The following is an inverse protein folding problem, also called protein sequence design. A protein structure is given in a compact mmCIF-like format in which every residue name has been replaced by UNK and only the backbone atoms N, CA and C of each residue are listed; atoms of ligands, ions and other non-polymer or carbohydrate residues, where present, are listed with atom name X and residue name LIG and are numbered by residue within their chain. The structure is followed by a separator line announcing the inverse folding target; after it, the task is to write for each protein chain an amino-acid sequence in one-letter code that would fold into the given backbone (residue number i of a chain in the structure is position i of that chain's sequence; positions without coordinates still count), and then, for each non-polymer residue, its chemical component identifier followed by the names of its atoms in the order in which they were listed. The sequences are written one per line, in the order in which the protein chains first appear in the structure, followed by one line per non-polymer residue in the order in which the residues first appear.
data_IF_851576285979
#
_entry.id   IF_851576285979
#
_cell.length_a   1.000
_cell.length_b   1.000
_cell.length_c   1.000
_cell.angle_alpha   90.00
_cell.angle_beta   90.00
_cell.angle_gamma   90.00
#
_symmetry.space_group_name_H-M   'P 1'
#
loop_
_entity.id
_entity.type
_entity.pdbx_description
1 polymer ?
#
# COMPACT_ATOMS: atom_id res chain seq x y z
N UNK A 1 -5.46 -16.09 -30.13
CA UNK A 1 -5.60 -16.89 -28.89
C UNK A 1 -5.64 -15.99 -27.76
N UNK A 2 -6.13 -15.39 -27.02
CA UNK A 2 -6.29 -14.92 -25.69
C UNK A 2 -5.23 -15.21 -25.04
N UNK A 3 -4.23 -14.90 -24.58
CA UNK A 3 -3.00 -15.31 -24.00
C UNK A 3 -3.75 -15.16 -22.53
N UNK A 4 -4.17 -15.91 -21.01
CA UNK A 4 -4.81 -15.39 -20.52
C UNK A 4 -3.64 -14.70 -19.16
N UNK A 5 -3.97 -13.67 -19.39
CA UNK A 5 -3.24 -12.72 -18.18
C UNK A 5 -3.26 -13.17 -16.83
N UNK A 6 -1.79 -13.09 -16.85
CA UNK A 6 -1.00 -13.00 -15.48
C UNK A 6 -1.69 -12.49 -14.15
N UNK A 7 -2.23 -13.33 -13.31
CA UNK A 7 -2.96 -12.23 -12.26
C UNK A 7 -1.80 -12.30 -10.72
N UNK A 8 -1.52 -11.04 -10.25
CA UNK A 8 -0.70 -10.61 -9.44
C UNK A 8 -0.74 -11.75 -8.00
N UNK A 9 0.59 -11.97 -7.85
CA UNK A 9 0.51 -12.99 -6.51
C UNK A 9 1.88 -12.41 -5.65
N UNK A 10 2.26 -11.15 -6.00
CA UNK A 10 3.61 -10.54 -5.32
C UNK A 10 2.67 -9.35 -4.90
N UNK A 11 3.20 -8.72 -3.83
CA UNK A 11 2.58 -7.41 -3.11
C UNK A 11 4.18 -6.89 -3.00
N UNK A 12 5.03 -5.29 -2.68
CA UNK A 12 5.50 -4.78 -2.34
C UNK A 12 5.14 -3.83 -1.15
N UNK A 13 5.25 -4.05 -0.29
CA UNK A 13 4.62 -2.80 0.88
C UNK A 13 6.13 -1.73 1.24
N UNK A 14 5.96 -0.55 0.95
CA UNK A 14 6.31 0.28 1.47
C UNK A 14 6.31 0.79 2.92
N UNK A 15 7.41 0.61 3.60
CA UNK A 15 7.14 0.59 5.30
C UNK A 15 8.52 1.39 6.03
N UNK A 16 9.32 2.18 4.88
CA UNK A 16 11.30 2.27 4.98
C UNK A 16 11.11 3.54 5.74
N UNK A 17 9.69 4.49 5.67
CA UNK A 17 9.58 5.84 6.42
C UNK A 17 9.74 6.01 7.63
N UNK A 18 10.32 7.29 8.28
CA UNK A 18 10.97 7.66 9.54
C UNK A 18 9.94 7.55 10.49
N UNK A 19 8.79 8.17 10.09
CA UNK A 19 7.56 8.51 10.93
C UNK A 19 7.43 9.90 11.62
N UNK A 20 8.38 11.66 11.29
CA UNK A 20 8.90 12.02 11.82
C UNK A 20 7.38 12.82 12.24
N UNK A 21 5.90 12.70 11.67
CA UNK A 21 4.82 13.12 12.03
C UNK A 21 4.48 12.54 13.45
N UNK A 22 4.63 11.86 14.15
CA UNK A 22 4.38 10.78 15.74
C UNK A 22 5.76 11.24 16.18
N UNK A 23 6.78 12.01 15.94
CA UNK A 23 7.53 12.25 17.16
C UNK A 23 6.91 12.93 18.34
N UNK A 24 7.31 12.56 19.28
CA UNK A 24 8.40 11.63 19.90
C UNK A 24 7.91 9.56 19.49
N UNK A 25 6.82 9.19 19.38
CA UNK A 25 6.57 7.76 19.78
C UNK A 25 7.02 7.31 18.40
N UNK A 26 7.46 7.82 17.48
CA UNK A 26 8.06 7.02 16.51
C UNK A 26 9.69 7.03 16.47
N UNK A 27 10.06 7.47 17.60
CA UNK A 27 11.45 7.49 17.88
C UNK A 27 11.50 5.83 18.45
N UNK A 28 10.93 4.98 18.55
CA UNK A 28 11.78 3.48 19.29
C UNK A 28 10.72 2.33 18.69
N UNK A 29 9.39 2.95 17.68
CA UNK A 29 8.54 2.22 17.26
C UNK A 29 7.56 2.87 16.33
N UNK A 30 8.16 2.19 14.99
CA UNK A 30 7.60 2.17 13.58
C UNK A 30 5.78 2.75 13.68
N UNK A 31 6.04 3.84 12.90
CA UNK A 31 4.37 4.66 12.50
C UNK A 31 3.53 3.34 12.40
N UNK A 32 3.49 2.44 11.63
CA UNK A 32 2.70 1.15 10.88
C UNK A 32 2.37 -0.16 11.98
N UNK A 33 3.07 0.23 12.88
CA UNK A 33 3.02 -0.93 13.88
C UNK A 33 1.73 0.36 15.25
N UNK A 34 1.51 1.38 14.67
CA UNK A 34 0.18 2.08 15.87
C UNK A 34 -0.74 1.13 16.13
N UNK A 35 -1.25 0.98 17.17
CA UNK A 35 -2.57 0.11 16.96
C UNK A 35 -3.84 0.54 16.44
N UNK A 36 -4.60 0.07 15.94
CA UNK A 36 -6.03 0.34 15.66
C UNK A 36 -6.67 -0.76 16.32
N UNK A 37 -6.84 -0.46 17.56
CA UNK A 37 -7.62 -0.98 18.39
C UNK A 37 -6.93 -2.40 19.25
N UNK A 38 -6.59 -3.39 18.52
CA UNK A 38 -5.77 -4.33 18.90
C UNK A 38 -4.83 -4.94 17.58
N UNK A 39 -4.89 -4.92 16.58
CA UNK A 39 -4.02 -5.13 15.30
C UNK A 39 -3.22 -3.78 14.95
N UNK A 40 -2.06 -3.78 14.73
CA UNK A 40 -1.14 -2.46 14.17
C UNK A 40 -1.71 -2.73 12.80
N UNK A 41 -1.65 -1.39 11.96
CA UNK A 41 -2.11 -0.76 11.25
C UNK A 41 -1.59 -1.27 9.65
N UNK A 42 -0.01 -1.97 9.56
CA UNK A 42 0.03 -3.27 8.62
C UNK A 42 -0.39 -4.12 8.83
N UNK A 43 -1.03 -4.49 9.57
CA UNK A 43 -1.57 -5.77 9.81
C UNK A 43 -2.50 -6.00 8.48
N UNK A 44 -3.78 -4.91 8.74
CA UNK A 44 -4.62 -4.72 7.69
C UNK A 44 -4.46 -4.31 6.57
N UNK A 45 -3.44 -3.22 6.02
CA UNK A 45 -2.97 -3.83 4.59
C UNK A 45 -2.27 -5.46 4.50
N UNK A 46 -1.85 -5.98 5.20
CA UNK A 46 -1.31 -7.35 4.70
C UNK A 46 -2.38 -8.53 4.59
N UNK A 47 -3.59 -8.24 5.71
CA UNK A 47 -4.89 -9.29 5.57
C UNK A 47 -5.88 -8.98 4.28
N UNK A 48 -5.58 -7.46 4.26
CA UNK A 48 -6.47 -7.45 2.23
C UNK A 48 -5.90 -8.18 1.52
N UNK A 49 -4.60 -7.47 1.14
CA UNK A 49 -3.53 -8.64 0.56
C UNK A 49 -3.92 -9.82 0.63
N UNK A 50 -3.82 -10.67 1.51
CA UNK A 50 -3.82 -11.94 1.29
C UNK A 50 -5.27 -12.57 1.32
N UNK A 51 -5.93 -11.71 1.52
CA UNK A 51 -7.36 -11.90 1.34
C UNK A 51 -7.76 -11.78 -0.47
N UNK A 52 -6.97 -10.60 -1.29
CA UNK A 52 -7.54 -10.79 -2.30
C UNK A 52 -6.54 -11.52 -3.27
N UNK A 53 -5.89 -12.79 -2.53
CA UNK A 53 -4.84 -13.77 -2.75
C UNK A 53 -3.53 -13.68 -3.18
N UNK A 54 -2.78 -12.37 -2.69
CA UNK A 54 -1.47 -12.51 -2.85
C UNK A 54 -0.81 -13.37 -2.09
N UNK A 55 0.12 -13.92 -2.39
CA UNK A 55 1.23 -14.71 -1.51
C UNK A 55 2.69 -14.74 -0.57
N UNK A 56 3.20 -13.67 -2.00
CA UNK A 56 4.22 -13.07 -1.71
C UNK A 56 4.65 -11.91 -1.17
N UNK A 57 4.78 -11.20 -0.29
CA UNK A 57 4.96 -10.23 0.64
C UNK A 57 6.14 -9.47 0.84
N UNK A 58 6.48 -8.37 -0.09
CA UNK A 58 8.03 -7.96 0.24
C UNK A 58 7.88 -6.75 0.77
N UNK A 59 8.46 -6.70 2.11
CA UNK A 59 8.25 -5.87 3.04
C UNK A 59 9.43 -4.82 2.88
N UNK A 60 9.45 -3.62 2.57
CA UNK A 60 10.72 -2.65 2.39
C UNK A 60 10.98 -1.99 3.73
N UNK A 61 11.77 -1.99 4.20
CA UNK A 61 11.83 -1.10 5.79
C UNK A 61 13.26 -0.75 5.81
N UNK A 62 13.75 0.45 7.15
CA UNK A 62 14.89 0.23 7.70
C UNK A 62 15.12 -0.11 9.01
N UNK A 63 16.31 0.10 9.54
CA UNK A 63 16.67 -0.27 10.54
C UNK A 63 16.10 -0.29 11.77
N UNK A 64 15.56 1.09 11.52
CA UNK A 64 14.43 0.41 12.66
C UNK A 64 12.83 0.06 13.10
N UNK A 65 12.41 -0.86 11.69
CA UNK A 65 11.45 -1.67 11.30
C UNK A 65 11.29 -2.80 12.13
N UNK A 66 12.44 -3.60 12.69
CA UNK A 66 12.84 -4.73 13.33
C UNK A 66 11.27 -5.05 13.97
N UNK A 67 10.43 -4.28 14.77
CA UNK A 67 8.99 -4.43 15.22
C UNK A 67 8.10 -5.29 14.18
N UNK A 68 8.13 -4.68 12.94
CA UNK A 68 7.37 -5.39 11.66
C UNK A 68 7.40 -6.74 11.66
N UNK A 69 9.28 -6.96 11.50
CA UNK A 69 9.53 -8.53 11.09
C UNK A 69 8.79 -9.46 12.27
N UNK A 70 9.32 -8.73 13.34
CA UNK A 70 9.21 -9.26 15.05
C UNK A 70 7.23 -9.68 14.99
N UNK A 71 6.39 -9.25 14.42
CA UNK A 71 5.07 -8.79 14.46
C UNK A 71 4.71 -10.33 13.50
N UNK A 72 4.88 -10.28 12.42
CA UNK A 72 5.27 -11.42 11.30
C UNK A 72 5.71 -12.70 11.69
N UNK A 73 6.33 -12.66 12.20
CA UNK A 73 7.46 -14.21 12.87
C UNK A 73 6.70 -15.17 13.51
N UNK A 74 7.31 -15.83 13.64
CA UNK A 74 6.77 -16.90 14.84
C UNK A 74 7.09 -16.55 16.37
N UNK A 75 5.95 -16.34 17.35
CA UNK A 75 6.11 -16.13 18.35
C UNK A 75 6.81 -16.27 19.53
N UNK A 76 7.75 -16.12 20.36
CA UNK A 76 8.64 -16.48 21.00
C UNK A 76 7.96 -18.03 21.74
N UNK A 77 9.29 -18.59 22.41
CA UNK A 77 8.58 -19.73 22.77
C UNK A 77 8.22 -19.12 24.95
N UNK A 78 8.98 -18.46 24.93
CA UNK A 78 8.71 -17.58 26.60
C UNK A 78 7.15 -17.14 25.90
N UNK A 79 6.96 -16.25 25.34
CA UNK A 79 5.47 -15.94 25.15
C UNK A 79 4.34 -17.08 24.79
N UNK A 80 4.76 -18.10 24.11
CA UNK A 80 4.02 -19.32 24.09
C UNK A 80 4.35 -19.86 25.70
N UNK A 81 4.92 -20.03 26.23
CA UNK A 81 4.98 -20.41 27.14
C UNK A 81 4.43 -20.01 28.96
N UNK A 82 4.52 -18.72 28.66
CA UNK A 82 3.61 -17.43 29.66
C UNK A 82 1.97 -17.94 29.19
N UNK A 83 1.82 -18.28 27.55
CA UNK A 83 0.15 -18.24 27.68
C UNK A 83 -0.49 -19.40 27.95
N UNK A 84 0.49 -20.99 27.73
CA UNK A 84 0.24 -22.71 27.89
C UNK A 84 -0.01 -22.12 29.63
N UNK A 85 0.75 -21.11 30.57
CA UNK A 85 0.68 -20.60 31.93
C UNK A 85 -0.43 -20.55 32.74
N UNK A 86 -1.01 -19.41 31.83
CA UNK A 86 -2.71 -19.02 31.63
C UNK A 86 -3.73 -19.59 31.30
N UNK A 87 -3.68 -21.01 31.49
CA UNK A 87 -4.68 -21.73 31.15
C UNK A 87 -5.19 -21.90 29.92
N UNK A 88 -6.84 -22.47 29.74
CA UNK A 88 -7.81 -22.73 29.10
C UNK A 88 -8.09 -21.69 28.00
N UNK A 89 -8.07 -20.02 28.54
CA UNK A 89 -8.68 -19.68 28.74
C UNK A 89 -8.05 -18.46 27.49
N UNK A 90 -6.34 -19.21 27.08
CA UNK A 90 -5.31 -18.40 26.93
C UNK A 90 -5.06 -19.07 25.39
N UNK A 91 -6.17 -20.40 25.41
CA UNK A 91 -5.44 -21.23 23.73
C UNK A 91 -6.04 -20.23 22.65
N UNK A 92 -6.58 -19.87 22.71
CA UNK A 92 -6.86 -18.98 21.47
C UNK A 92 -6.27 -17.80 21.21
N UNK A 93 -5.46 -17.36 22.60
CA UNK A 93 -4.39 -16.30 21.71
C UNK A 93 -3.27 -17.03 21.46
N UNK A 94 -2.90 -18.01 21.52
CA UNK A 94 -1.63 -18.98 20.81
C UNK A 94 -1.78 -19.01 19.61
N UNK A 95 -3.38 -19.81 19.07
CA UNK A 95 -3.68 -19.97 17.76
C UNK A 95 -3.51 -18.62 17.03
N UNK A 96 -4.11 -17.50 16.99
CA UNK A 96 -4.12 -16.09 16.75
C UNK A 96 -2.59 -15.33 16.43
N UNK A 97 -1.67 -15.74 17.68
CA UNK A 97 -0.41 -15.40 17.41
C UNK A 97 0.86 -15.99 16.26
N UNK A 98 0.45 -17.47 16.08
CA UNK A 98 0.64 -18.26 15.02
C UNK A 98 -0.13 -18.12 13.74
N UNK A 99 -1.31 -17.55 13.54
CA UNK A 99 -1.53 -17.85 12.59
C UNK A 99 -1.45 -16.53 11.77
N UNK A 100 -0.93 -15.45 12.44
CA UNK A 100 0.03 -14.23 12.05
C UNK A 100 1.09 -14.66 11.13
N UNK A 101 2.24 -15.44 11.50
CA UNK A 101 2.86 -15.70 10.67
C UNK A 101 3.06 -16.54 9.42
N UNK A 102 2.01 -16.68 9.73
CA UNK A 102 1.55 -17.82 8.11
C UNK A 102 0.65 -17.52 7.05
N UNK A 103 -0.03 -15.71 7.32
CA UNK A 103 -0.59 -15.04 6.79
C UNK A 103 -0.17 -15.25 4.92
N UNK A 104 1.01 -15.19 4.98
CA UNK A 104 1.89 -15.11 3.80
C UNK A 104 3.62 -15.07 3.65
N UNK A 105 4.07 -15.35 2.51
CA UNK A 105 5.60 -15.37 2.46
C UNK A 105 6.03 -14.48 2.76
N UNK A 106 7.20 -13.81 3.82
CA UNK A 106 7.06 -12.40 3.96
C UNK A 106 8.76 -12.21 3.39
N UNK A 107 9.19 -11.23 3.00
CA UNK A 107 10.81 -11.18 2.44
C UNK A 107 10.86 -10.03 3.00
N UNK A 108 12.04 -9.50 3.55
CA UNK A 108 12.35 -7.80 4.27
C UNK A 108 13.39 -7.88 3.34
N UNK A 109 13.14 -6.19 3.28
CA UNK A 109 14.20 -5.42 2.68
C UNK A 109 14.73 -4.58 2.95
N UNK A 110 15.91 -3.90 3.56
CA UNK A 110 16.73 -2.74 3.86
C UNK A 110 16.88 -1.67 2.61
N UNK A 111 16.02 -1.00 2.87
CA UNK A 111 15.88 0.18 1.92
C UNK A 111 17.34 1.12 1.60
N UNK A 112 17.70 0.97 0.47
CA UNK A 112 19.22 1.74 0.23
C UNK A 112 18.86 2.78 -0.43
N UNK A 113 19.87 3.81 -1.11
CA UNK A 113 19.35 5.12 -1.57
C UNK A 113 18.80 6.39 -1.15
N UNK A 114 18.57 7.04 -1.99
CA UNK A 114 17.54 8.42 -1.70
C UNK A 114 16.30 8.03 -1.16
N UNK A 115 15.45 9.15 -0.64
CA UNK A 115 14.01 9.05 -0.27
C UNK A 115 13.33 9.07 -1.30
N UNK A 116 11.86 8.80 -1.13
CA UNK A 116 11.02 8.86 -1.70
C UNK A 116 10.19 7.77 -2.25
N UNK A 117 9.07 7.75 -2.58
CA UNK A 117 8.04 6.25 -2.87
C UNK A 117 7.98 5.83 -4.02
N UNK A 118 9.30 5.83 -4.84
CA UNK A 118 9.83 4.87 -6.04
C UNK A 118 10.75 4.27 -5.46
N UNK A 119 11.63 4.33 -4.31
CA UNK A 119 12.32 3.87 -4.18
C UNK A 119 12.09 2.48 -3.62
N UNK A 120 11.06 2.27 -2.55
CA UNK A 120 10.97 0.49 -2.23
C UNK A 120 10.76 -0.44 -3.11
N UNK A 121 10.04 0.40 -4.52
CA UNK A 121 9.96 -0.52 -5.96
C UNK A 121 11.55 -0.76 -6.42
N UNK A 122 12.25 0.16 -6.27
CA UNK A 122 13.63 0.33 -6.71
C UNK A 122 14.61 -1.05 -5.59
N UNK A 123 14.17 -0.90 -4.45
CA UNK A 123 14.92 -2.06 -3.62
C UNK A 123 14.22 -3.18 -4.35
N UNK A 124 13.46 -3.75 -5.15
CA UNK A 124 12.38 -4.92 -4.33
C UNK A 124 12.19 -5.03 -6.08
N UNK A 125 12.87 -4.76 -7.23
CA UNK A 125 12.22 -5.02 -8.87
C UNK A 125 13.42 -6.28 -8.86
N UNK A 126 14.46 -6.65 -8.01
CA UNK A 126 15.09 -7.82 -8.46
C UNK A 126 14.47 -9.59 -8.17
N UNK A 127 13.11 -9.04 -7.55
CA UNK A 127 12.52 -9.87 -6.73
C UNK A 127 11.10 -10.00 -7.75
N UNK A 128 10.73 -8.87 -8.35
CA UNK A 128 9.24 -9.20 -9.28
C UNK A 128 10.14 -9.47 -10.76
N UNK A 129 9.63 -11.10 -10.97
CA UNK A 129 9.85 -11.20 -12.05
C UNK A 129 9.05 -10.48 -13.07
N UNK A 130 8.73 -10.88 -14.26
CA UNK A 130 7.88 -10.27 -15.48
C UNK A 130 6.33 -11.18 -15.01
N UNK A 131 6.03 -10.54 -13.90
CA UNK A 131 4.46 -10.58 -14.01
C UNK A 131 3.94 -9.56 -13.13
N UNK A 132 2.52 -8.84 -13.05
CA UNK A 132 1.88 -8.32 -12.47
C UNK A 132 1.90 -8.08 -10.74
N UNK A 133 2.03 -6.59 -10.27
CA UNK A 133 2.41 -6.98 -8.90
C UNK A 133 1.56 -5.64 -8.33
N UNK A 134 1.50 -6.13 -7.02
CA UNK A 134 0.42 -4.81 -6.02
C UNK A 134 1.95 -4.05 -5.30
N UNK A 135 1.66 -2.79 -5.29
CA UNK A 135 3.01 -2.24 -4.50
C UNK A 135 1.62 -0.84 -3.57
N UNK A 136 1.65 -1.57 -2.15
CA UNK A 136 1.11 -0.98 -1.40
C UNK A 136 1.67 0.18 -0.37
N UNK A 137 1.24 0.79 0.18
CA UNK A 137 1.52 1.53 1.44
C UNK A 137 1.13 1.34 2.89
N UNK A 138 2.30 1.14 3.92
CA UNK A 138 1.77 0.52 4.94
C UNK A 138 0.99 0.97 6.18
N UNK A 139 0.92 2.34 6.08
CA UNK A 139 -0.03 3.49 6.83
C UNK A 139 -1.38 4.03 6.03
N UNK A 140 -1.82 3.65 5.06
CA UNK A 140 -3.20 4.27 4.25
C UNK A 140 -3.85 2.62 4.00
N UNK A 141 -5.08 2.63 4.21
CA UNK A 141 -5.87 1.43 3.42
C UNK A 141 -7.12 1.92 3.25
N UNK A 142 -7.60 0.39 2.96
CA UNK A 142 -9.38 0.80 2.91
C UNK A 142 -10.33 -0.61 2.90
N UNK A 143 -10.54 0.05 4.03
CA UNK A 143 -11.81 -1.22 4.46
C UNK A 143 -13.29 -1.28 3.33
N UNK A 144 -13.00 -2.46 2.83
CA UNK A 144 -14.15 -2.48 1.49
C UNK A 144 -14.62 -3.75 1.43
N UNK A 145 -15.59 -4.10 0.64
CA UNK A 145 -16.34 -5.08 0.01
C UNK A 145 -16.64 -5.04 -0.91
N UNK A 146 -16.69 -6.12 -2.38
CA UNK A 146 -14.99 -6.70 -2.32
C UNK A 146 -13.68 -5.76 -1.69
N UNK A 147 -12.77 -6.21 -1.08
CA UNK A 147 -11.33 -5.25 -0.37
C UNK A 147 -10.88 -4.53 -1.82
N UNK A 148 -10.63 -3.49 -1.54
CA UNK A 148 -9.62 -2.62 -2.63
C UNK A 148 -8.80 -3.21 -3.71
N UNK A 149 -7.71 -4.04 -3.24
CA UNK A 149 -6.98 -4.97 -4.01
C UNK A 149 -7.83 -6.03 -4.66
N UNK A 150 -8.48 -6.46 -4.41
CA UNK A 150 -9.51 -7.46 -5.50
C UNK A 150 -10.35 -6.50 -6.31
N UNK A 151 -10.79 -5.54 -5.97
CA UNK A 151 -11.49 -4.33 -6.96
C UNK A 151 -10.03 -4.36 -8.22
N UNK A 152 -9.16 -3.54 -7.89
CA UNK A 152 -8.22 -2.96 -8.89
C UNK A 152 -7.99 -4.74 -9.92
N UNK A 153 -7.57 -6.05 -8.68
CA UNK A 153 -7.60 -7.05 -9.57
C UNK A 153 -8.03 -7.47 -11.13
N UNK A 154 -9.57 -6.79 -10.41
CA UNK A 154 -10.52 -7.30 -11.45
C UNK A 154 -10.99 -6.35 -12.64
N UNK A 155 -10.77 -5.15 -12.06
CA UNK A 155 -10.52 -3.80 -13.47
C UNK A 155 -9.23 -4.38 -14.12
N UNK A 156 -7.91 -4.67 -13.36
CA UNK A 156 -6.68 -5.39 -14.47
C UNK A 156 -7.46 -6.40 -15.09
N UNK A 157 -7.81 -7.50 -14.70
CA UNK A 157 -8.43 -8.50 -15.41
C UNK A 157 -9.34 -8.17 -16.92
N UNK A 158 -10.37 -7.20 -16.41
CA UNK A 158 -11.15 -5.95 -17.45
C UNK A 158 -10.34 -5.91 -18.83
N UNK A 159 -9.64 -5.04 -18.22
CA UNK A 159 -8.88 -3.73 -19.08
C UNK A 159 -6.89 -4.15 -19.37
N UNK A 160 -6.84 -4.79 -18.44
CA UNK A 160 -5.25 -4.94 -18.56
C UNK A 160 -4.59 -3.28 -18.27
N UNK A 161 -3.18 -3.54 -18.34
CA UNK A 161 -2.65 -2.35 -17.94
C UNK A 161 -2.22 -2.20 -16.46
N UNK A 162 -1.69 -1.14 -15.59
CA UNK A 162 -1.80 -0.59 -14.20
C UNK A 162 -3.40 -0.05 -13.81
N UNK A 163 -3.45 -0.05 -12.42
CA UNK A 163 -3.92 0.21 -11.61
C UNK A 163 -3.81 1.00 -10.67
N UNK A 164 -4.54 1.73 -10.61
CA UNK A 164 -4.31 3.01 -9.57
C UNK A 164 -5.56 2.53 -8.70
N UNK A 165 -5.67 1.83 -7.18
CA UNK A 165 -6.66 2.49 -6.20
C UNK A 165 -6.83 4.29 -6.12
N UNK A 166 -8.11 4.56 -5.70
CA UNK A 166 -8.26 5.93 -5.83
C UNK A 166 -9.71 6.09 -4.87
N UNK A 167 -9.84 7.19 -4.06
CA UNK A 167 -10.92 7.41 -3.96
C UNK A 167 -11.73 8.59 -4.44
N UNK A 168 -12.72 9.23 -4.03
CA UNK A 168 -13.89 10.62 -4.48
C UNK A 168 -13.01 11.31 -2.74
N UNK A 169 -12.13 12.49 -4.11
CA UNK A 169 -12.55 13.55 -2.31
C UNK A 169 -13.52 14.32 -2.67
N UNK A 170 -13.79 14.74 -0.88
CA UNK A 170 -15.33 15.01 -0.87
C UNK A 170 -14.70 16.53 -0.43
N UNK A 171 -14.15 16.65 0.49
CA UNK A 171 -13.44 18.27 1.17
C UNK A 171 -12.69 18.94 -0.09
N UNK A 172 -12.22 20.40 0.36
CA UNK A 172 -11.77 20.79 -1.09
C UNK A 172 -10.03 20.98 -0.64
N UNK A 173 -9.88 20.69 0.78
CA UNK A 173 -8.34 20.49 1.57
C UNK A 173 -8.06 19.17 1.28
N UNK A 174 -8.29 18.46 0.48
CA UNK A 174 -7.80 17.15 -0.08
C UNK A 174 -7.32 17.34 -1.26
N UNK A 175 -7.67 18.14 -2.05
CA UNK A 175 -7.05 18.22 -3.33
C UNK A 175 -5.36 19.20 -2.90
N UNK A 176 -4.88 19.22 -1.88
CA UNK A 176 -3.51 19.70 -1.39
C UNK A 176 -2.93 18.38 -0.76
N UNK A 177 -3.10 17.33 -0.22
CA UNK A 177 -3.07 16.40 0.08
C UNK A 177 -2.83 15.03 -0.82
N UNK A 178 -3.35 14.82 -2.08
CA UNK A 178 -3.10 14.04 -2.90
C UNK A 178 -3.36 13.92 -4.56
N UNK A 179 -2.37 12.90 -5.04
CA UNK A 179 -2.20 13.30 -6.80
C UNK A 179 -4.05 13.04 -7.04
N UNK A 180 -3.98 13.62 -8.01
CA UNK A 180 -5.54 13.61 -8.51
C UNK A 180 -5.12 13.62 -10.18
N UNK A 181 -6.11 12.78 -10.25
CA UNK A 181 -6.10 11.62 -11.83
C UNK A 181 -6.66 12.38 -12.42
N UNK A 182 -6.26 12.36 -13.76
CA UNK A 182 -6.94 13.28 -15.03
C UNK A 182 -7.19 11.85 -16.07
N UNK A 183 -8.01 12.52 -17.27
CA UNK A 183 -8.26 11.00 -18.03
C UNK A 183 -9.81 10.82 -18.14
N UNK A 184 -9.97 9.97 -19.35
CA UNK A 184 -11.39 9.89 -19.59
C UNK A 184 -12.53 8.35 -19.09
N UNK A 185 -12.79 8.45 -18.75
CA UNK A 185 -14.25 7.69 -18.16
C UNK A 185 -14.65 6.70 -19.04
N UNK A 186 -14.26 5.54 -18.33
CA UNK A 186 -14.47 4.20 -19.01
C UNK A 186 -15.82 3.99 -18.11
N UNK A 187 -16.34 3.78 -17.03
CA UNK A 187 -17.02 3.47 -16.57
C UNK A 187 -17.48 4.29 -15.23
N UNK A 188 -18.53 4.35 -14.62
CA UNK A 188 -19.10 5.38 -13.43
C UNK A 188 -17.65 5.35 -12.38
N UNK A 189 -17.20 3.91 -12.18
CA UNK A 189 -15.77 3.83 -11.12
C UNK A 189 -14.49 3.78 -11.72
N UNK A 190 -14.53 3.94 -13.10
CA UNK A 190 -13.22 3.92 -13.73
C UNK A 190 -12.69 4.89 -14.62
N UNK A 191 -11.54 5.53 -14.59
CA UNK A 191 -11.47 6.49 -15.06
C UNK A 191 -9.46 5.22 -16.17
N UNK A 192 -9.79 6.06 -17.90
CA UNK A 192 -8.73 5.71 -18.40
C UNK A 192 -7.69 6.60 -18.03
N UNK A 193 -6.18 7.02 -17.51
CA UNK A 193 -5.49 7.72 -17.02
C UNK A 193 -5.00 8.36 -17.73
N UNK A 194 -4.48 9.75 -18.02
CA UNK A 194 -4.36 10.67 -19.22
C UNK A 194 -3.16 11.31 -18.00
N UNK A 195 -3.25 11.49 -16.51
CA UNK A 195 -2.39 11.99 -16.19
C UNK A 195 -2.50 11.98 -14.91
N UNK A 196 -1.30 12.44 -14.19
CA UNK A 196 -1.55 12.52 -12.40
C UNK A 196 -1.09 14.08 -11.87
N UNK A 197 -1.70 14.74 -11.24
CA UNK A 197 -1.20 15.96 -11.28
C UNK A 197 -1.24 15.91 -9.42
N UNK A 198 0.14 15.89 -9.14
CA UNK A 198 0.43 15.98 -7.86
C UNK A 198 -0.20 17.32 -7.08
N UNK A 199 -0.96 17.57 -6.15
CA UNK A 199 -1.31 18.03 -5.15
C UNK A 199 -1.73 19.42 -6.00
N UNK A 200 -2.51 19.42 -6.73
CA UNK A 200 -3.20 21.05 -7.93
C UNK A 200 -3.66 21.52 -6.92
N UNK A 201 -4.06 21.68 -5.66
CA UNK A 201 -5.41 22.68 -5.33
C UNK A 201 -6.30 22.45 -5.47
N UNK A 202 -7.72 23.00 -5.16
CA UNK A 202 -8.73 22.55 -5.67
C UNK A 202 -9.22 23.50 -7.21
N UNK A 203 -8.54 24.54 -7.43
CA UNK A 203 -8.86 25.40 -8.58
C UNK A 203 -8.16 24.70 -9.83
N UNK A 204 -6.91 23.70 -9.92
CA UNK A 204 -6.09 23.57 -11.24
C UNK A 204 -5.97 21.60 -11.41
N UNK A 205 -7.26 20.95 -9.98
CA UNK A 205 -7.77 20.08 -10.13
C UNK A 205 -8.35 19.26 -11.34
N UNK A 206 -7.79 18.21 -12.21
CA UNK A 206 -8.60 17.63 -13.27
C UNK A 206 -9.81 17.02 -13.03
N UNK A 207 -9.93 16.18 -11.35
CA UNK A 207 -11.24 15.55 -11.50
C UNK A 207 -11.35 15.68 -9.72
N UNK A 208 -12.04 14.59 -9.26
CA UNK A 208 -12.16 14.43 -7.97
C UNK A 208 -11.28 13.05 -7.56
N UNK A 209 -10.77 12.54 -8.50
CA UNK A 209 -10.15 11.38 -8.42
C UNK A 209 -8.76 11.77 -7.54
N UNK A 210 -9.05 10.62 -6.43
CA UNK A 210 -7.39 10.82 -5.46
C UNK A 210 -6.98 9.63 -5.86
N UNK A 211 -5.29 9.26 -6.34
CA UNK A 211 -4.90 8.01 -6.01
C UNK A 211 -4.39 8.34 -4.50
N UNK A 212 -4.26 6.72 -3.78
CA UNK A 212 -4.19 6.77 -2.58
C UNK A 212 -3.88 5.31 -1.94
N UNK A 213 -3.76 4.86 -1.37
CA UNK A 213 -3.17 3.47 -1.20
C UNK A 213 -2.41 2.95 -1.50
N UNK A 214 -2.42 2.20 -2.76
CA UNK A 214 -2.06 0.77 -3.68
C UNK A 214 -1.90 0.56 -5.23
N UNK A 215 -1.14 0.20 -5.93
CA UNK A 215 -1.02 0.69 -7.40
C UNK A 215 -1.28 -1.18 -7.69
N UNK A 216 -1.87 -1.63 -8.47
CA UNK A 216 -1.79 -2.58 -9.59
C UNK A 216 -0.62 -2.17 -10.52
N UNK A 217 0.46 -2.69 -10.64
CA UNK A 217 1.91 -2.22 -11.68
C UNK A 217 1.92 -3.80 -12.81
N UNK A 218 1.86 -3.42 -13.91
CA UNK A 218 2.43 -4.23 -14.81
C UNK A 218 4.09 -4.20 -14.55
N UNK A 219 4.96 -4.65 -15.15
CA UNK A 219 6.55 -5.04 -14.73
C UNK A 219 6.74 -3.96 -15.24
N UNK A 220 6.71 -3.24 -16.61
CA UNK A 220 7.12 -2.22 -17.04
C UNK A 220 6.99 -0.74 -16.32
N UNK A 221 6.36 -0.75 -15.60
CA UNK A 221 6.63 0.42 -14.52
C UNK A 221 8.53 0.54 -14.11
N UNK A 222 8.32 -0.42 -13.67
CA UNK A 222 10.22 -0.90 -12.76
C UNK A 222 11.45 -0.56 -14.32
N UNK A 223 11.06 -0.43 -15.81
CA UNK A 223 11.97 0.26 -16.91
C UNK A 223 12.16 1.45 -16.68
N UNK A 224 10.73 2.24 -16.08
CA UNK A 224 11.11 3.69 -15.71
C UNK A 224 11.14 4.04 -14.75
N UNK A 225 11.49 3.08 -13.72
CA UNK A 225 11.86 3.73 -12.27
C UNK A 225 13.57 3.61 -12.58
N UNK A 226 14.46 2.35 -13.17
CA UNK A 226 15.55 2.80 -13.45
C UNK A 226 16.11 4.10 -14.30
N UNK A 227 15.46 4.22 -15.56
CA UNK A 227 15.60 5.56 -16.17
C UNK A 227 15.45 6.87 -14.85
N UNK A 228 14.33 6.86 -14.23
CA UNK A 228 14.23 7.68 -13.70
C UNK A 228 15.25 7.55 -12.50
N UNK A 229 15.76 6.40 -11.93
CA UNK A 229 17.06 6.45 -10.68
C UNK A 229 17.99 6.85 -11.64
N UNK A 230 18.55 6.55 -12.65
CA UNK A 230 19.61 6.61 -13.44
C UNK A 230 19.91 7.92 -13.84
N UNK A 231 18.73 9.30 -13.47
CA UNK A 231 18.91 10.34 -14.08
C UNK A 231 18.47 11.41 -13.13
N UNK A 232 18.25 10.79 -12.07
CA UNK A 232 17.96 11.73 -10.30
C UNK A 232 19.59 12.42 -10.01
N UNK A 233 19.19 13.86 -10.26
CA UNK A 233 20.36 14.46 -9.22
C UNK A 233 21.07 14.34 -8.13
N UNK A 234 20.60 13.92 -6.80
CA UNK A 234 20.16 13.87 -5.28
C UNK A 234 19.67 14.67 -4.78
N UNK A 235 18.81 15.29 -5.13
CA UNK A 235 17.61 16.58 -4.59
C UNK A 235 16.14 16.56 -4.64
N UNK A 236 16.01 16.53 -3.30
CA UNK A 236 14.56 16.01 -2.65
C UNK A 236 14.35 14.38 -2.29
N UNK A 237 12.50 13.56 -3.41
CA UNK A 237 12.58 12.91 -2.88
C UNK A 237 12.43 12.12 -4.60
N UNK A 238 12.78 10.96 -4.98
CA UNK A 238 12.47 10.12 -6.15
C UNK A 238 11.31 9.36 -6.01
N UNK A 239 10.41 10.58 -6.96
CA UNK A 239 8.88 10.20 -6.59
C UNK A 239 8.51 8.94 -7.75
N UNK A 240 7.01 8.44 -7.36
CA UNK A 240 6.69 6.92 -8.85
C UNK A 240 6.04 7.78 -9.65
N UNK A 241 5.53 8.86 -9.56
CA UNK A 241 4.27 9.48 -10.39
C UNK A 241 4.96 9.93 -11.81
N UNK A 242 6.03 10.54 -12.23
CA UNK A 242 6.73 10.25 -13.54
C UNK A 242 7.19 8.95 -14.08
N UNK A 243 7.47 7.95 -13.23
CA UNK A 243 7.33 6.72 -14.35
C UNK A 243 5.82 6.00 -14.60
N UNK A 244 4.69 6.70 -13.47
CA UNK A 244 3.80 6.45 -13.73
C UNK A 244 3.01 7.33 -15.14
N UNK A 245 3.65 8.45 -15.43
CA UNK A 245 3.19 9.57 -16.26
C UNK A 245 4.14 8.53 -17.46
N UNK A 246 5.17 8.29 -17.59
CA UNK A 246 6.03 7.71 -18.45
C UNK A 246 4.96 6.33 -19.26
N UNK A 247 4.22 5.53 -18.49
CA UNK A 247 3.68 4.60 -19.10
C UNK A 247 2.27 5.44 -19.49
N UNK A 248 1.92 5.95 -19.58
CA UNK A 248 1.07 6.66 -20.36
C UNK A 248 1.33 7.34 -21.52
N UNK A 249 2.39 8.22 -21.13
CA UNK A 249 2.55 9.08 -22.10
C UNK A 249 3.63 8.09 -23.74
N UNK A 250 3.82 6.76 -22.74
CA UNK A 250 4.23 5.83 -23.96
C UNK A 250 3.04 4.52 -24.62
N UNK A 251 1.83 5.15 -24.01
CA UNK A 251 0.65 4.43 -25.16
C UNK A 251 0.54 3.07 -23.53
N UNK A 252 1.12 2.75 -22.41
CA UNK A 252 0.84 1.82 -21.66
C UNK A 252 -0.82 2.17 -20.89
N UNK A 253 -1.85 1.13 -20.93
CA UNK A 253 -2.43 1.69 -20.36
C UNK A 253 -2.56 1.29 -18.90
N UNK A 254 -3.00 2.45 -18.32
CA UNK A 254 -3.06 2.90 -16.92
C UNK A 254 -4.50 3.35 -16.53
N UNK A 255 -5.26 2.83 -15.77
CA UNK A 255 -6.92 2.81 -15.27
C UNK A 255 -6.88 3.68 -13.64
N UNK A 256 -7.94 4.22 -13.03
CA UNK A 256 -7.67 4.61 -11.49
C UNK A 256 -9.30 3.94 -11.52
N UNK A 257 -9.00 3.14 -10.52
CA UNK A 257 -10.24 2.40 -9.96
C UNK A 257 -10.49 3.04 -8.54
N UNK A 258 -11.67 3.81 -8.66
CA UNK A 258 -12.77 4.21 -7.39
C UNK A 258 -13.35 3.17 -6.60
N UNK A 259 -12.60 2.92 -5.45
CA UNK A 259 -12.95 1.73 -4.68
C UNK A 259 -14.42 2.18 -3.84
N UNK A 260 -15.19 0.91 -4.35
CA UNK A 260 -16.74 0.85 -4.25
C UNK A 260 -17.16 0.41 -2.48
N UNK A 261 -17.87 0.58 -2.44
CA UNK A 261 -17.77 0.05 -0.95
C UNK A 261 -17.69 0.11 -0.02
N UNK A 262 -16.89 0.91 0.56
CA UNK A 262 -15.79 1.11 1.60
C UNK A 262 -15.34 2.37 2.03
N UNK A 263 -14.56 2.21 3.06
CA UNK A 263 -14.28 3.59 3.41
C UNK A 263 -12.56 3.41 3.39
N UNK A 264 -12.14 4.45 2.87
CA UNK A 264 -10.76 4.88 3.00
C UNK A 264 -10.06 5.31 4.37
N UNK A 265 -8.91 5.04 5.32
CA UNK A 265 -8.05 5.73 6.41
C UNK A 265 -6.74 6.19 5.66
N UNK A 266 -6.43 6.90 6.20
CA UNK A 266 -4.85 7.49 6.17
C UNK A 266 -4.29 7.65 7.49
N UNK A 267 -3.54 6.82 7.88
CA UNK A 267 -3.10 7.28 9.10
C UNK A 267 -1.69 7.81 9.42
N UNK A 268 -1.31 8.22 8.41
CA UNK A 268 -0.15 8.77 7.56
C UNK A 268 -0.13 10.28 8.87
N UNK A 269 -0.90 10.89 9.41
CA UNK A 269 -0.79 12.10 10.19
C UNK A 269 -1.52 11.80 11.49
N UNK A 270 -1.57 12.55 12.66
CA UNK A 270 -1.38 12.16 13.98
C UNK A 270 -3.35 12.29 13.78
N UNK A 271 -3.82 13.52 13.36
CA UNK A 271 -5.20 14.10 13.11
C UNK A 271 -6.45 12.94 12.89
N UNK A 272 -5.94 12.70 11.59
CA UNK A 272 -6.01 11.30 10.82
C UNK A 272 -5.90 9.93 11.42
N UNK A 273 -5.20 9.79 11.70
CA UNK A 273 -5.08 8.62 12.87
C UNK A 273 -5.87 8.47 14.36
N UNK A 274 -6.09 9.44 14.77
CA UNK A 274 -7.13 9.52 16.01
C UNK A 274 -8.80 9.11 15.33
N UNK A 275 -8.77 10.41 14.48
CA UNK A 275 -10.22 9.77 13.63
C UNK A 275 -10.11 8.40 13.43
N UNK A 276 -9.19 7.93 12.49
CA UNK A 276 -9.42 6.29 12.28
C UNK A 276 -9.69 5.59 13.69
N UNK A 277 -8.86 5.83 14.90
CA UNK A 277 -8.83 4.74 16.06
C UNK A 277 -10.35 4.86 16.67
N UNK A 278 -10.86 6.40 16.48
CA UNK A 278 -12.49 6.75 16.71
C UNK A 278 -13.56 5.53 16.11
N UNK A 279 -13.43 5.80 14.51
CA UNK A 279 -14.09 5.60 13.55
C UNK A 279 -14.16 3.41 13.64
N UNK A 280 -12.83 3.08 14.03
CA UNK A 280 -12.46 1.35 14.09
C UNK A 280 -13.35 1.35 15.65
N UNK A 281 -13.37 1.82 17.15
CA UNK A 281 -13.85 1.75 17.68
C UNK A 281 -15.42 1.71 18.21
N UNK A 282 -15.94 2.40 17.06
CA UNK A 282 -17.64 2.34 17.09
C UNK A 282 -18.29 1.79 16.14
N UNK A 283 -17.33 0.90 14.67
CA UNK A 283 -17.80 0.27 13.65
C UNK A 283 -17.17 -0.82 13.74
N UNK A 284 -16.27 -1.56 13.96
CA UNK A 284 -15.42 -2.16 14.32
C UNK A 284 -14.92 -3.36 15.75
#
# INVERSE_FOLDING_TARGET
MNQERKMPTKAVIAAAGFGTRFLPQTKAMPKEMLPLIDKPIIQYVVEELVEAGIRDIIIIGNGSKRAIEDHFDNPSEELINNLIAGGEKKAGLIKEARDIAYLANFIYIRQKGPYGNAIPLINAMHLINDEPFIYAFADDFFIAKPNSTKQMIDTYAQYGGSVLACKKIIKDDEFKRYGVVDGESKEASVIKVSGIIEKPGKDKAPSRMASVSSYLFEPKILDYLKEAQASFDGKGELMIQPAIQKLVDNGYGVYAKEIQNGKYYDTGDKLEYIKTVIDFSLNH
#
